data_IF_561480323941
#
_entry.id   IF_561480323941
#
_cell.length_a   1.000
_cell.length_b   1.000
_cell.length_c   1.000
_cell.angle_alpha   90.00
_cell.angle_beta   90.00
_cell.angle_gamma   90.00
#
_symmetry.space_group_name_H-M   'P 1'
#
loop_
_entity.id
_entity.type
_entity.pdbx_description
1 polymer ?
#
# COMPACT_ATOMS: atom_id res chain seq x y z
N UNK A 1 -7.28 5.15 9.83
CA UNK A 1 -7.85 6.10 10.71
C UNK A 1 -8.96 6.74 10.72
N UNK A 2 -9.88 7.25 11.69
CA UNK A 2 -11.36 7.54 11.19
C UNK A 2 -11.25 8.88 11.99
N UNK A 3 -11.80 9.85 11.30
CA UNK A 3 -11.95 11.61 11.42
C UNK A 3 -12.58 11.40 12.53
N UNK A 4 -12.18 12.68 13.41
CA UNK A 4 -13.00 12.98 14.61
C UNK A 4 -13.20 14.55 14.77
N UNK A 5 -13.69 15.08 15.83
CA UNK A 5 -13.70 16.42 15.80
C UNK A 5 -12.71 16.88 16.77
N UNK A 6 -11.75 17.89 16.06
CA UNK A 6 -10.71 18.55 16.96
C UNK A 6 -9.77 17.64 15.89
N UNK A 7 -9.81 16.90 14.70
CA UNK A 7 -8.71 16.49 14.00
C UNK A 7 -8.61 17.98 12.95
N UNK A 8 -6.86 17.65 12.69
CA UNK A 8 -6.24 18.78 11.70
C UNK A 8 -6.46 18.24 10.30
N UNK A 9 -7.13 19.39 9.15
CA UNK A 9 -7.12 18.83 8.16
C UNK A 9 -5.97 20.05 7.43
N UNK A 10 -6.02 19.61 6.16
CA UNK A 10 -5.20 20.96 5.35
C UNK A 10 -5.39 21.28 4.04
N UNK A 11 -5.38 22.56 3.75
CA UNK A 11 -6.23 23.62 3.00
C UNK A 11 -5.67 23.85 1.47
N UNK A 12 -5.60 24.26 0.76
CA UNK A 12 -5.34 24.62 -0.71
C UNK A 12 -3.84 25.67 -0.49
N UNK A 13 -3.72 26.45 0.53
CA UNK A 13 -3.06 27.32 1.50
C UNK A 13 -1.79 26.79 1.96
N UNK A 14 -1.67 25.40 2.27
CA UNK A 14 -1.56 24.42 3.14
C UNK A 14 -1.98 25.04 5.22
N UNK A 15 -2.68 25.67 5.48
CA UNK A 15 -2.83 26.06 6.74
C UNK A 15 -3.68 24.90 7.11
N UNK A 16 -3.57 24.40 8.73
CA UNK A 16 -4.27 23.38 9.38
C UNK A 16 -5.47 24.56 9.46
N UNK A 17 -7.05 23.22 9.56
CA UNK A 17 -8.20 23.66 9.59
C UNK A 17 -8.91 22.72 10.61
N UNK A 18 -9.31 23.12 11.77
CA UNK A 18 -9.95 21.67 12.47
C UNK A 18 -11.01 21.70 12.19
N UNK A 19 -11.93 20.00 12.44
CA UNK A 19 -12.88 19.51 12.04
C UNK A 19 -13.84 20.09 13.32
N UNK A 20 -14.86 21.23 13.39
CA UNK A 20 -15.45 21.63 14.47
C UNK A 20 -16.81 20.12 14.54
N UNK A 21 -17.25 19.71 13.70
CA UNK A 21 -18.55 18.83 13.25
C UNK A 21 -18.50 17.83 12.59
N UNK A 22 -18.74 16.37 12.95
CA UNK A 22 -19.08 15.33 12.07
C UNK A 22 -20.69 15.12 12.33
N UNK A 23 -21.87 15.38 10.95
CA UNK A 23 -23.06 14.68 11.26
C UNK A 23 -23.14 13.35 10.04
N UNK A 24 -23.78 12.68 10.61
CA UNK A 24 -24.22 11.69 9.50
C UNK A 24 -25.89 11.22 9.17
N UNK A 25 -25.94 11.66 7.74
CA UNK A 25 -27.23 11.35 7.34
C UNK A 25 -27.50 10.09 6.88
N UNK A 26 -29.02 9.70 6.76
CA UNK A 26 -29.19 8.64 5.52
C UNK A 26 -30.42 8.73 5.06
N UNK A 27 -30.55 8.75 3.84
CA UNK A 27 -31.54 9.03 2.69
C UNK A 27 -32.21 7.46 2.37
N UNK A 28 -33.62 7.22 2.10
CA UNK A 28 -34.14 5.80 1.89
C UNK A 28 -34.43 6.04 -0.17
N UNK A 29 -34.32 7.35 -0.26
CA UNK A 29 -34.65 7.47 -1.66
C UNK A 29 -33.20 7.32 -2.39
N UNK A 30 -31.84 7.87 -1.72
CA UNK A 30 -30.76 8.07 -2.14
C UNK A 30 -30.17 8.96 -2.50
N UNK A 31 -29.35 9.87 -2.93
CA UNK A 31 -28.79 10.87 -3.33
C UNK A 31 -27.64 10.48 -4.30
N UNK A 32 -27.71 11.36 -5.20
CA UNK A 32 -26.54 11.49 -6.14
C UNK A 32 -25.53 11.97 -6.10
N UNK A 33 -24.33 11.46 -6.17
CA UNK A 33 -22.71 11.14 -5.66
C UNK A 33 -21.99 11.37 -6.95
N UNK A 34 -21.15 11.88 -6.94
CA UNK A 34 -20.07 12.55 -7.66
C UNK A 34 -18.61 12.09 -7.46
N UNK A 35 -17.70 11.38 -8.82
CA UNK A 35 -16.67 11.15 -8.21
C UNK A 35 -15.92 11.42 -9.47
N UNK A 36 -14.57 11.63 -9.18
CA UNK A 36 -13.59 12.05 -10.88
C UNK A 36 -12.36 11.63 -10.28
N UNK A 37 -11.28 11.03 -11.16
CA UNK A 37 -9.56 10.65 -11.01
C UNK A 37 -8.75 11.85 -11.20
N UNK A 38 -8.11 12.07 -10.37
CA UNK A 38 -6.76 12.91 -10.92
C UNK A 38 -5.49 11.97 -10.81
N UNK A 39 -4.74 12.77 -11.93
CA UNK A 39 -3.74 11.70 -11.83
C UNK A 39 -2.93 11.62 -10.93
N UNK A 40 -1.68 11.10 -11.21
CA UNK A 40 -0.47 10.96 -9.99
C UNK A 40 -0.96 11.21 -8.80
N UNK A 41 -1.28 12.13 -8.29
CA UNK A 41 -1.50 12.44 -6.67
C UNK A 41 -2.50 12.06 -6.12
N UNK A 42 -3.64 11.91 -7.30
CA UNK A 42 -5.30 10.93 -6.70
C UNK A 42 -5.57 12.09 -5.79
N UNK A 43 -5.53 13.40 -5.67
CA UNK A 43 -5.93 14.62 -4.36
C UNK A 43 -6.53 15.48 -5.27
N UNK A 44 -7.66 16.01 -4.23
CA UNK A 44 -7.87 17.41 -4.89
C UNK A 44 -8.57 18.15 -3.56
N UNK A 45 -9.13 19.39 -3.50
CA UNK A 45 -9.24 19.88 -3.14
C UNK A 45 -10.59 20.08 -3.00
N UNK A 46 -11.84 20.36 -1.78
CA UNK A 46 -13.28 20.08 -1.64
C UNK A 46 -14.11 21.07 -0.65
N UNK A 47 -15.23 21.46 -1.18
CA UNK A 47 -15.78 22.54 -0.35
C UNK A 47 -15.44 23.95 -0.18
N UNK A 48 -16.38 24.25 0.41
CA UNK A 48 -15.59 26.12 0.66
C UNK A 48 -13.95 26.63 1.30
N UNK A 49 -13.66 25.59 2.21
CA UNK A 49 -12.50 25.71 2.98
C UNK A 49 -11.73 25.02 2.10
N UNK A 50 -12.07 24.44 0.74
CA UNK A 50 -10.46 23.58 0.25
C UNK A 50 -10.04 22.73 0.98
N UNK A 51 -10.40 21.57 1.60
CA UNK A 51 -10.14 20.81 2.37
C UNK A 51 -8.96 19.70 1.42
N UNK A 52 -7.86 19.04 1.51
CA UNK A 52 -7.22 18.39 0.55
C UNK A 52 -7.67 16.96 0.91
N UNK A 53 -8.41 15.87 0.34
CA UNK A 53 -8.68 15.03 0.12
C UNK A 53 -8.26 14.35 -0.73
N UNK A 54 -8.09 12.63 -0.77
CA UNK A 54 -7.43 11.54 -1.00
C UNK A 54 -8.54 10.54 -2.26
N UNK A 55 -8.54 10.57 -3.15
CA UNK A 55 -9.44 9.87 -3.76
C UNK A 55 -8.80 8.85 -4.89
N UNK A 56 -8.08 7.64 -4.49
CA UNK A 56 -7.70 6.68 -5.24
C UNK A 56 -8.55 5.34 -4.71
N UNK A 57 -8.27 4.55 -5.95
CA UNK A 57 -9.05 3.42 -5.90
C UNK A 57 -7.90 2.57 -5.92
N UNK A 58 -7.11 1.93 -5.43
CA UNK A 58 -6.39 1.21 -5.67
C UNK A 58 -6.84 -0.52 -5.25
N UNK A 59 -6.73 -1.42 -5.85
CA UNK A 59 -6.80 -2.33 -5.66
C UNK A 59 -5.89 -3.28 -4.47
N UNK A 60 -6.74 -3.45 -3.19
CA UNK A 60 -5.97 -3.37 -1.96
C UNK A 60 -5.56 -5.03 -2.42
N UNK A 61 -6.17 -6.09 -3.22
CA UNK A 61 -6.18 -7.16 -3.13
C UNK A 61 -4.98 -7.98 -4.73
N UNK A 62 -4.51 -7.03 -4.76
CA UNK A 62 -3.80 -7.03 -6.23
C UNK A 62 -3.04 -8.22 -5.97
N UNK A 63 -1.27 -7.83 -4.65
CA UNK A 63 -0.85 -8.82 -4.83
C UNK A 63 -0.77 -10.28 -4.13
N UNK A 64 -1.97 -10.27 -3.19
CA UNK A 64 -2.50 -11.20 -2.72
C UNK A 64 -2.63 -12.31 -3.98
N UNK A 65 -3.58 -11.33 -4.64
CA UNK A 65 -4.51 -12.65 -5.50
C UNK A 65 -2.67 -13.08 -7.12
N UNK A 66 -1.93 -12.19 -7.13
CA UNK A 66 -1.36 -12.40 -7.91
C UNK A 66 0.21 -13.09 -7.78
N UNK A 67 0.40 -13.03 -5.97
CA UNK A 67 1.44 -13.84 -5.83
C UNK A 67 1.49 -15.22 -5.98
N UNK A 68 2.98 -15.17 -6.54
CA UNK A 68 3.11 -16.48 -7.40
C UNK A 68 4.32 -17.53 -6.26
N UNK A 69 5.07 -17.19 -5.42
CA UNK A 69 5.54 -17.77 -4.47
C UNK A 69 5.72 -17.18 -3.20
N UNK A 70 5.67 -17.63 -2.07
CA UNK A 70 5.93 -17.19 -0.63
C UNK A 70 7.71 -17.68 -0.30
N UNK A 71 7.86 -17.00 0.69
CA UNK A 71 9.28 -17.14 1.50
C UNK A 71 8.66 -18.23 2.35
N UNK A 72 9.18 -19.18 2.72
CA UNK A 72 8.97 -20.24 3.54
C UNK A 72 8.34 -20.08 5.25
N UNK A 73 7.71 -20.44 6.09
CA UNK A 73 7.64 -19.66 7.21
C UNK A 73 8.59 -20.35 8.23
N UNK A 74 9.32 -21.02 7.99
CA UNK A 74 10.20 -21.43 8.61
C UNK A 74 11.51 -20.59 8.79
N UNK A 75 12.01 -20.19 7.29
CA UNK A 75 12.96 -19.33 6.76
C UNK A 75 12.49 -17.88 7.65
N UNK A 76 11.71 -17.22 8.23
CA UNK A 76 11.56 -16.13 8.16
C UNK A 76 10.64 -16.02 10.00
N UNK A 77 11.23 -14.54 10.82
CA UNK A 77 10.77 -14.43 11.46
C UNK A 77 9.46 -13.69 11.34
N UNK A 78 8.44 -13.90 12.52
CA UNK A 78 6.89 -13.07 11.80
C UNK A 78 7.21 -11.57 12.23
N UNK A 79 6.78 -10.64 11.84
CA UNK A 79 6.45 -9.02 11.86
C UNK A 79 5.99 -9.06 13.24
N UNK A 80 6.68 -8.33 14.49
CA UNK A 80 5.90 -7.73 15.16
C UNK A 80 4.73 -6.69 15.23
N UNK A 81 4.28 -6.57 14.01
CA UNK A 81 2.93 -5.78 14.10
C UNK A 81 2.30 -5.70 12.77
N UNK A 82 0.77 -6.07 12.72
CA UNK A 82 0.34 -6.35 11.71
C UNK A 82 0.44 -4.97 10.06
N UNK A 83 0.75 -5.91 9.23
CA UNK A 83 0.88 -4.86 8.06
C UNK A 83 2.28 -4.24 7.52
N UNK A 84 3.70 -5.11 8.77
CA UNK A 84 4.47 -4.86 8.86
C UNK A 84 5.16 -6.43 8.09
N UNK A 85 6.08 -6.07 7.30
CA UNK A 85 6.64 -7.44 6.69
C UNK A 85 7.54 -8.03 7.28
N UNK A 86 7.88 -9.75 7.52
CA UNK A 86 8.52 -10.46 8.09
C UNK A 86 9.90 -10.22 8.11
N UNK A 87 10.85 -10.41 8.99
CA UNK A 87 12.41 -10.66 8.42
C UNK A 87 12.65 -12.44 8.18
N UNK A 88 13.76 -11.77 7.13
CA UNK A 88 14.52 -13.50 6.65
C UNK A 88 15.28 -13.94 7.81
N UNK A 89 15.20 -14.81 8.84
CA UNK A 89 16.40 -15.38 8.96
C UNK A 89 17.81 -15.91 8.36
N UNK A 90 17.64 -15.93 7.31
CA UNK A 90 19.09 -15.97 6.03
C UNK A 90 20.04 -14.61 6.12
N UNK A 91 19.14 -13.47 5.67
CA UNK A 91 19.72 -12.31 5.80
C UNK A 91 19.42 -11.44 7.07
N UNK A 92 18.55 -11.48 7.43
CA UNK A 92 17.79 -10.62 8.26
C UNK A 92 16.96 -8.74 8.56
N UNK A 93 17.09 -9.47 6.48
CA UNK A 93 16.19 -8.15 6.32
C UNK A 93 14.60 -8.46 6.22
N UNK A 94 14.37 -7.71 6.39
CA UNK A 94 12.34 -7.37 5.81
C UNK A 94 12.27 -7.99 4.24
N UNK A 95 11.52 -9.58 4.01
CA UNK A 95 11.01 -10.12 3.38
C UNK A 95 10.37 -8.80 2.00
N UNK A 96 11.14 -8.75 1.26
CA UNK A 96 10.60 -7.65 0.12
C UNK A 96 9.58 -8.63 -0.96
N UNK A 97 8.64 -7.79 -1.60
CA UNK A 97 7.37 -8.28 -2.87
C UNK A 97 8.22 -8.05 -3.93
N UNK A 98 8.95 -9.04 -4.96
CA UNK A 98 9.73 -8.74 -5.95
C UNK A 98 8.19 -8.46 -7.18
N UNK A 99 8.50 -7.57 -8.10
CA UNK A 99 7.37 -7.82 -9.32
C UNK A 99 8.10 -7.92 -10.81
N UNK A 100 7.78 -8.67 -11.42
CA UNK A 100 8.55 -9.16 -12.48
C UNK A 100 8.49 -7.86 -13.44
N UNK A 101 9.49 -8.04 -14.18
CA UNK A 101 9.30 -6.57 -15.78
C UNK A 101 8.78 -5.47 -15.09
N UNK A 102 8.54 -4.97 -14.35
CA UNK A 102 7.91 -3.39 -13.60
C UNK A 102 6.71 -3.58 -14.40
N UNK A 103 5.69 -4.98 -14.07
CA UNK A 103 4.50 -4.57 -14.35
C UNK A 103 3.34 -4.58 -12.88
N UNK A 104 2.58 -3.45 -13.25
CA UNK A 104 1.81 -3.25 -12.00
C UNK A 104 0.76 -4.22 -11.82
N UNK A 105 0.57 -4.76 -12.23
CA UNK A 105 -0.39 -6.12 -12.60
C UNK A 105 0.12 -7.42 -11.44
N UNK A 106 1.61 -7.52 -11.15
CA UNK A 106 2.46 -9.04 -11.11
C UNK A 106 3.03 -9.55 -12.60
N UNK A 107 3.26 -11.15 -12.01
CA UNK A 107 3.07 -11.59 -11.52
C UNK A 107 3.79 -10.73 -9.91
N UNK A 108 3.73 -11.08 -8.75
CA UNK A 108 4.43 -10.87 -7.33
C UNK A 108 5.45 -12.35 -6.61
N UNK A 109 6.36 -11.94 -5.85
CA UNK A 109 7.04 -13.16 -5.73
C UNK A 109 7.47 -12.40 -4.30
N UNK A 110 7.62 -13.52 -3.05
CA UNK A 110 8.33 -12.83 -2.25
C UNK A 110 9.44 -13.42 -2.33
N UNK A 111 10.89 -12.16 -1.69
CA UNK A 111 12.02 -12.44 -1.96
C UNK A 111 12.96 -12.23 -0.75
N UNK A 112 14.09 -12.67 -0.17
CA UNK A 112 14.70 -12.02 0.75
C UNK A 112 15.61 -10.87 -0.34
N UNK A 113 15.75 -9.98 0.91
CA UNK A 113 16.57 -8.56 0.29
C UNK A 113 17.99 -9.08 -0.65
N UNK A 114 18.66 -10.40 -0.09
CA UNK A 114 19.91 -11.08 -0.69
C UNK A 114 19.40 -11.37 -2.32
N UNK A 115 18.83 -12.31 -1.80
CA UNK A 115 17.81 -12.63 -3.60
C UNK A 115 17.61 -11.98 -4.74
N UNK A 116 16.49 -10.74 -3.88
CA UNK A 116 16.00 -9.82 -4.85
C UNK A 116 16.82 -8.54 -5.57
N UNK A 117 17.93 -8.21 -4.23
CA UNK A 117 18.71 -6.84 -5.29
C UNK A 117 19.95 -6.67 -4.79
N UNK A 118 20.64 -7.85 -3.64
CA UNK A 118 22.12 -7.62 -3.18
C UNK A 118 23.01 -8.05 -4.15
N UNK A 119 24.18 -7.33 -4.82
CA UNK A 119 25.28 -7.97 -5.23
C UNK A 119 24.53 -7.82 -6.87
N UNK A 120 25.06 -9.30 -7.42
CA UNK A 120 24.58 -9.65 -8.88
C UNK A 120 22.72 -9.57 -9.19
N UNK A 121 21.89 -9.91 -7.89
CA UNK A 121 20.77 -10.13 -7.95
C UNK A 121 20.16 -8.60 -8.96
N UNK A 122 20.50 -7.82 -8.66
CA UNK A 122 20.15 -6.41 -8.88
C UNK A 122 19.58 -6.47 -10.48
N UNK A 123 21.12 -6.65 -11.08
CA UNK A 123 20.70 -6.50 -12.17
C UNK A 123 20.56 -7.89 -13.36
N UNK A 124 19.93 -8.96 -12.49
CA UNK A 124 19.12 -10.44 -12.80
C UNK A 124 18.20 -10.28 -12.51
N UNK A 125 17.48 -9.51 -11.68
CA UNK A 125 15.81 -9.65 -11.70
C UNK A 125 15.35 -8.22 -11.81
N UNK A 126 16.26 -7.06 -12.30
CA UNK A 126 15.60 -6.05 -13.01
C UNK A 126 16.70 -5.57 -14.37
N UNK A 127 16.02 -6.74 -15.06
CA UNK A 127 17.10 -6.21 -16.53
C UNK A 127 16.09 -4.91 -17.43
N UNK A 128 15.82 -4.63 -16.53
CA UNK A 128 15.03 -3.01 -17.54
C UNK A 128 15.28 -2.38 -16.11
N UNK A 129 16.26 -2.08 -15.00
CA UNK A 129 16.45 -1.01 -14.38
C UNK A 129 16.49 0.41 -14.99
N UNK A 130 16.82 0.25 -16.27
CA UNK A 130 17.41 1.49 -17.12
C UNK A 130 16.24 2.44 -17.31
N UNK A 131 15.00 2.16 -17.60
CA UNK A 131 14.30 1.95 -17.67
C UNK A 131 12.88 3.03 -16.96
N UNK A 132 12.14 3.96 -17.41
CA UNK A 132 11.34 4.72 -16.33
C UNK A 132 10.38 3.93 -15.94
N UNK A 133 10.11 3.66 -14.25
CA UNK A 133 9.25 2.63 -13.77
C UNK A 133 7.85 3.18 -13.71
N UNK A 134 7.62 1.99 -14.39
CA UNK A 134 5.86 2.14 -14.91
C UNK A 134 4.90 2.19 -13.18
N UNK A 135 5.55 1.60 -12.18
CA UNK A 135 5.07 1.50 -11.02
C UNK A 135 5.02 3.04 -10.35
N UNK A 136 3.62 3.23 -9.55
CA UNK A 136 3.25 4.17 -8.61
C UNK A 136 3.62 3.69 -7.61
N UNK A 137 4.58 4.32 -6.85
CA UNK A 137 5.47 4.27 -5.57
C UNK A 137 4.57 4.30 -4.10
N UNK A 138 3.66 5.31 -4.43
CA UNK A 138 2.46 5.52 -3.16
C UNK A 138 1.83 4.31 -3.21
N UNK A 139 1.01 3.61 -4.78
CA UNK A 139 0.07 3.03 -4.40
C UNK A 139 1.04 1.58 -4.04
N UNK A 140 2.09 1.14 -4.67
CA UNK A 140 2.78 0.11 -4.62
C UNK A 140 3.47 -0.11 -2.65
N UNK A 141 3.76 0.94 -2.26
CA UNK A 141 4.14 0.81 -0.68
C UNK A 141 2.42 0.67 -0.10
N UNK A 142 1.18 0.88 0.14
CA UNK A 142 -0.20 0.84 0.26
C UNK A 142 -0.39 -0.70 -0.27
N UNK A 143 0.04 -1.38 -1.51
CA UNK A 143 -0.31 -2.96 -1.64
C UNK A 143 0.72 -3.52 -1.01
N UNK A 144 1.77 -3.54 -0.41
CA UNK A 144 2.80 -4.38 -0.21
C UNK A 144 2.09 -3.98 1.66
N UNK A 145 1.96 -3.23 2.48
CA UNK A 145 1.25 -2.99 3.51
C UNK A 145 0.26 -3.57 3.22
N UNK A 146 -1.46 -3.55 2.60
CA UNK A 146 -2.29 -4.23 2.54
C UNK A 146 -1.81 -5.72 2.38
N UNK A 147 -1.00 -6.31 1.44
CA UNK A 147 -0.55 -7.91 1.29
C UNK A 147 0.07 -7.90 2.90
N UNK A 148 0.56 -7.38 3.45
CA UNK A 148 1.32 -7.84 4.89
C UNK A 148 0.07 -7.93 6.49
N UNK A 149 -0.73 -6.64 6.02
CA UNK A 149 -2.37 -7.06 6.55
C UNK A 149 -2.95 -8.20 6.15
N UNK A 150 -3.27 -8.22 4.98
CA UNK A 150 -3.95 -9.69 5.18
C UNK A 150 -2.91 -10.87 5.43
N UNK A 151 -1.99 -11.12 5.34
CA UNK A 151 -1.10 -12.15 5.65
C UNK A 151 -0.97 -12.48 7.08
N UNK A 152 -1.15 -11.18 8.04
CA UNK A 152 -1.36 -11.25 9.57
C UNK A 152 -2.66 -11.74 9.45
N UNK A 153 -3.66 -11.43 9.32
CA UNK A 153 -5.02 -11.62 9.26
C UNK A 153 -5.53 -12.62 9.13
N UNK A 154 -4.99 -13.84 8.10
CA UNK A 154 -4.98 -15.17 7.29
C UNK A 154 -4.37 -16.15 8.68
N UNK A 155 -3.95 -15.02 9.54
CA UNK A 155 -3.28 -16.23 10.50
C UNK A 155 -2.02 -16.49 10.15
N UNK A 156 -1.10 -16.58 8.80
CA UNK A 156 0.30 -17.31 8.85
C UNK A 156 1.18 -17.19 10.01
N UNK A 157 1.00 -16.00 10.76
CA UNK A 157 2.38 -15.86 11.81
C UNK A 157 1.31 -16.40 12.97
N UNK A 158 0.67 -17.21 13.18
CA UNK A 158 -0.12 -17.82 14.14
C UNK A 158 0.29 -19.43 14.58
N UNK A 159 1.38 -20.19 13.80
CA UNK A 159 1.95 -21.53 13.54
C UNK A 159 2.78 -21.51 14.81
N UNK A 160 2.21 -22.33 15.77
CA UNK A 160 3.49 -23.03 16.56
C UNK A 160 4.12 -23.83 16.24
#
# INVERSE_FOLDING_TARGET
MNLVIGSELINDNGHAICVENILRESSHDGVEVFNFKVEDYHTYYVGESCILVHNADYDTELISKNIKSKVANDEIDPPTERGRAPKSKKDGYSIEIHHDEQNPNGPFKEMTRTDHRLGVNYKKNHPNHTQKSKIDRTQWKYQQRKYWENEWDSGRWNIK
#
